data_IF_682090278284
#
_entry.id   IF_682090278284
#
_cell.length_a   1.000
_cell.length_b   1.000
_cell.length_c   1.000
_cell.angle_alpha   90.00
_cell.angle_beta   90.00
_cell.angle_gamma   90.00
#
_symmetry.space_group_name_H-M   'P 1'
#
loop_
_entity.id
_entity.type
_entity.pdbx_description
1 polymer ?
#
# COMPACT_ATOMS: atom_id res chain seq x y z
N UNK A 1 18.28 10.74 11.79
CA UNK A 1 17.98 12.02 11.02
C UNK A 1 16.84 11.97 9.92
N UNK A 2 16.52 13.03 9.41
CA UNK A 2 15.45 12.74 8.41
C UNK A 2 16.02 12.94 7.06
N UNK A 3 15.70 12.23 6.17
CA UNK A 3 16.66 12.63 4.92
C UNK A 3 15.73 13.29 4.18
N UNK A 4 16.57 14.55 3.60
CA UNK A 4 16.23 15.63 3.19
C UNK A 4 15.82 16.05 1.38
N UNK A 5 16.24 14.53 0.71
CA UNK A 5 15.67 14.50 -0.33
C UNK A 5 14.53 13.14 -0.80
N UNK A 6 14.09 13.02 0.63
CA UNK A 6 12.88 12.37 0.60
C UNK A 6 11.12 12.95 1.37
N UNK A 7 10.47 13.03 0.15
CA UNK A 7 9.12 13.88 0.92
C UNK A 7 8.59 13.12 1.58
N UNK A 8 8.06 11.75 1.28
CA UNK A 8 7.54 11.13 1.85
C UNK A 8 5.57 10.85 1.77
N UNK A 9 5.59 11.96 0.67
CA UNK A 9 4.08 11.72 -0.03
C UNK A 9 3.90 12.06 -1.84
N UNK A 10 2.98 11.70 -2.26
CA UNK A 10 2.52 11.50 -3.49
C UNK A 10 1.56 11.97 -3.87
N UNK A 11 0.69 12.29 -5.31
CA UNK A 11 -0.62 12.25 -5.36
C UNK A 11 -0.23 11.87 -7.02
N UNK A 12 -1.37 10.79 -7.77
CA UNK A 12 -1.63 10.96 -8.85
C UNK A 12 -3.01 10.45 -9.45
N UNK A 13 -3.80 10.71 -10.46
CA UNK A 13 -4.93 10.18 -10.87
C UNK A 13 -4.83 9.19 -11.91
N UNK A 14 -5.77 8.09 -11.17
CA UNK A 14 -5.79 6.75 -12.13
C UNK A 14 -5.93 7.52 -13.94
N UNK A 15 -5.11 6.19 -14.50
CA UNK A 15 -5.64 6.35 -16.29
C UNK A 15 -7.07 6.20 -15.87
N UNK A 16 -7.55 5.87 -17.77
CA UNK A 16 -8.85 5.71 -18.04
C UNK A 16 -9.63 4.41 -17.85
N UNK A 17 -8.70 3.52 -17.65
CA UNK A 17 -8.10 2.01 -16.89
C UNK A 17 -8.59 1.74 -15.72
N UNK A 18 -8.29 2.85 -14.65
CA UNK A 18 -8.23 2.70 -13.05
C UNK A 18 -6.85 2.75 -12.82
N UNK A 19 -5.56 2.59 -13.33
CA UNK A 19 -4.55 2.37 -12.96
C UNK A 19 -4.02 3.09 -12.46
N UNK A 20 -3.06 3.49 -11.92
CA UNK A 20 -1.82 3.94 -10.69
C UNK A 20 -0.46 3.31 -10.98
N UNK A 21 0.55 4.10 -11.01
CA UNK A 21 1.92 3.87 -10.61
C UNK A 21 2.54 5.03 -9.98
N UNK A 22 3.20 4.94 -8.55
CA UNK A 22 4.03 5.69 -7.83
C UNK A 22 5.65 4.75 -7.85
N UNK A 23 6.33 5.81 -7.55
CA UNK A 23 8.08 5.19 -7.36
C UNK A 23 8.27 5.84 -6.00
N UNK A 24 8.74 5.03 -5.03
CA UNK A 24 9.01 5.17 -3.75
C UNK A 24 9.88 4.48 -3.06
N UNK A 25 10.77 5.08 -2.01
CA UNK A 25 11.47 4.17 -1.15
C UNK A 25 10.46 3.07 -0.50
N UNK A 26 10.83 1.66 -0.69
CA UNK A 26 10.35 0.74 0.25
C UNK A 26 10.36 1.07 1.65
N UNK A 27 9.01 1.34 1.87
CA UNK A 27 8.79 1.44 3.67
C UNK A 27 9.60 0.52 4.89
N UNK A 28 10.56 1.03 5.59
CA UNK A 28 11.39 0.56 6.50
C UNK A 28 10.37 0.50 8.05
N UNK A 29 10.97 0.48 9.17
CA UNK A 29 11.07 -0.23 10.36
C UNK A 29 10.83 1.34 10.87
N UNK A 30 9.87 1.88 11.68
CA UNK A 30 9.45 2.66 12.38
C UNK A 30 9.00 2.32 13.74
N UNK A 31 8.45 3.55 14.83
CA UNK A 31 8.13 2.91 15.95
C UNK A 31 7.00 2.53 16.00
N UNK A 32 6.52 0.96 16.37
CA UNK A 32 5.82 0.57 17.28
C UNK A 32 4.58 -0.09 15.87
N UNK A 33 4.83 0.17 14.56
CA UNK A 33 3.65 -0.60 13.26
C UNK A 33 5.06 -1.21 12.54
N UNK A 34 4.13 -2.20 11.77
CA UNK A 34 4.60 -2.94 11.00
C UNK A 34 4.75 -1.82 9.48
N UNK A 35 5.86 -2.27 9.00
CA UNK A 35 6.00 -1.07 7.67
C UNK A 35 5.01 -1.26 6.53
N UNK A 36 4.92 0.15 6.39
CA UNK A 36 3.64 0.26 5.80
C UNK A 36 3.08 1.39 4.92
N UNK A 37 2.47 1.78 3.65
CA UNK A 37 2.44 2.89 2.82
C UNK A 37 1.20 3.35 3.25
N UNK A 38 0.76 4.90 3.44
CA UNK A 38 -0.88 4.98 3.68
C UNK A 38 -1.27 5.57 2.31
N UNK A 39 -2.69 5.50 2.41
CA UNK A 39 -3.16 5.38 0.33
C UNK A 39 -5.07 5.80 1.42
N UNK A 40 -4.72 7.77 0.71
CA UNK A 40 -5.98 7.89 0.56
C UNK A 40 -6.90 7.94 -0.97
N UNK A 41 -7.88 7.41 -1.43
CA UNK A 41 -8.48 7.29 -2.20
C UNK A 41 -9.98 8.07 -2.32
N UNK A 42 -10.17 9.02 -3.53
CA UNK A 42 -11.05 9.72 -3.62
C UNK A 42 -11.23 9.46 -5.06
N UNK A 43 -13.16 9.69 -5.19
CA UNK A 43 -13.56 9.79 -6.43
C UNK A 43 -14.39 10.85 -6.36
N UNK A 44 -14.70 11.59 -7.22
CA UNK A 44 -15.91 12.38 -7.29
C UNK A 44 -15.74 13.54 -6.73
N UNK A 45 -14.45 13.96 -6.78
CA UNK A 45 -13.96 15.32 -5.65
C UNK A 45 -14.44 14.68 -3.79
N UNK A 46 -14.71 13.64 -3.16
CA UNK A 46 -15.12 12.76 -2.21
C UNK A 46 -14.03 12.01 -1.83
N UNK A 47 -13.44 11.42 -0.73
CA UNK A 47 -12.25 10.94 -0.05
C UNK A 47 -13.71 9.49 0.27
N UNK A 48 -13.28 8.45 -0.66
CA UNK A 48 -13.62 6.76 -0.55
C UNK A 48 -13.03 5.99 0.40
N UNK A 49 -11.97 6.31 0.82
CA UNK A 49 -11.41 5.36 1.60
C UNK A 49 -10.02 6.02 2.02
N UNK A 50 -9.85 5.51 3.27
CA UNK A 50 -8.59 5.48 3.71
C UNK A 50 -8.03 4.17 4.28
N UNK A 51 -6.61 3.47 3.99
CA UNK A 51 -5.88 2.33 4.34
C UNK A 51 -4.37 2.33 3.88
N UNK A 52 -3.90 1.17 4.58
CA UNK A 52 -2.54 0.75 4.70
C UNK A 52 -2.25 -0.12 3.51
N UNK A 53 -1.50 -0.26 2.74
CA UNK A 53 -0.31 -1.08 2.21
C UNK A 53 0.81 -1.84 3.21
N UNK A 54 0.20 -3.09 3.45
CA UNK A 54 1.84 -3.64 4.19
C UNK A 54 2.48 -4.75 3.15
N UNK A 55 4.15 -4.70 3.81
CA UNK A 55 4.66 -5.86 3.19
C UNK A 55 4.04 -7.39 3.67
N UNK A 56 4.11 -7.79 2.56
CA UNK A 56 4.29 -9.40 2.87
C UNK A 56 5.42 -10.17 3.49
N UNK A 57 5.44 -11.15 4.23
CA UNK A 57 6.65 -11.68 4.62
C UNK A 57 7.29 -10.50 5.93
N UNK A 58 6.75 -9.50 6.50
CA UNK A 58 6.89 -8.81 7.40
C UNK A 58 6.86 -9.59 8.51
N UNK A 59 7.50 -9.60 9.40
CA UNK A 59 7.11 -10.59 11.12
C UNK A 59 6.10 -9.50 11.88
N UNK A 60 6.02 -8.37 11.90
CA UNK A 60 5.35 -7.06 12.49
C UNK A 60 4.14 -7.24 12.25
N UNK A 61 4.13 -8.06 10.93
CA UNK A 61 2.25 -7.95 10.36
C UNK A 61 1.83 -8.63 11.59
N UNK A 62 2.48 -9.82 12.53
CA UNK A 62 1.64 -10.55 13.40
C UNK A 62 1.00 -9.61 14.63
N UNK A 63 1.78 -8.91 14.75
CA UNK A 63 1.63 -8.07 16.41
C UNK A 63 0.92 -6.25 15.94
N UNK A 64 1.36 -6.24 14.58
CA UNK A 64 0.40 -4.81 14.19
C UNK A 64 -0.70 -4.51 14.87
N UNK A 65 -1.22 -4.12 16.17
CA UNK A 65 -2.39 -3.87 16.92
C UNK A 65 -3.13 -2.80 15.63
N UNK A 66 -2.95 -2.02 14.51
CA UNK A 66 -4.71 -2.21 13.51
C UNK A 66 -4.75 -2.89 12.64
N UNK A 67 -3.61 -3.29 12.37
CA UNK A 67 -3.72 -4.82 10.82
C UNK A 67 -4.63 -5.69 12.01
N UNK A 68 -4.38 -5.89 13.02
CA UNK A 68 -5.35 -7.40 13.93
C UNK A 68 -6.52 -6.76 14.20
N UNK A 69 -6.71 -5.46 13.53
CA UNK A 69 -8.53 -4.98 13.76
C UNK A 69 -8.93 -5.44 12.21
N UNK A 70 -8.63 -5.46 11.81
CA UNK A 70 -9.51 -6.41 10.61
C UNK A 70 -9.40 -7.79 10.58
N UNK A 71 -10.64 -8.28 11.01
CA UNK A 71 -10.94 -9.64 11.32
C UNK A 71 -11.35 -10.84 10.23
N UNK A 72 -11.64 -10.05 9.34
CA UNK A 72 -12.28 -10.67 7.68
C UNK A 72 -10.22 -10.92 7.24
N UNK A 73 -10.22 -12.38 7.10
CA UNK A 73 -8.87 -12.66 6.44
C UNK A 73 -8.31 -12.19 4.90
N UNK A 74 -9.87 -12.17 4.52
CA UNK A 74 -9.73 -12.01 2.95
C UNK A 74 -9.12 -10.67 2.66
N UNK A 75 -10.18 -9.58 3.20
CA UNK A 75 -9.72 -7.96 3.52
C UNK A 75 -8.19 -8.01 4.12
N UNK A 76 -7.89 -8.48 5.06
CA UNK A 76 -6.51 -8.39 6.15
C UNK A 76 -6.04 -8.96 4.82
N UNK A 77 -5.36 -9.98 4.52
CA UNK A 77 -4.64 -10.46 3.15
C UNK A 77 -4.68 -9.46 1.85
N UNK A 78 -5.87 -8.88 1.89
CA UNK A 78 -6.07 -7.97 0.55
C UNK A 78 -4.52 -7.06 0.76
N UNK A 79 -4.51 -6.26 2.15
CA UNK A 79 -3.42 -5.29 2.37
C UNK A 79 -2.48 -5.59 2.31
N UNK A 80 -1.83 -6.97 2.73
CA UNK A 80 -0.04 -7.62 2.94
C UNK A 80 0.61 -7.68 1.30
N UNK A 81 0.60 -6.92 0.61
CA UNK A 81 1.19 -7.66 -0.63
C UNK A 81 2.96 -7.56 -0.62
N UNK A 82 3.36 -8.74 -1.94
CA UNK A 82 4.60 -8.95 -1.92
C UNK A 82 5.57 -7.66 -2.65
N UNK A 83 6.08 -7.44 -2.16
CA UNK A 83 7.17 -6.52 -2.65
C UNK A 83 8.17 -7.23 -3.53
N UNK A 84 7.90 -8.09 -4.75
CA UNK A 84 9.16 -8.67 -5.66
C UNK A 84 10.43 -8.14 -6.10
N UNK A 85 11.48 -8.59 -6.19
CA UNK A 85 12.83 -7.75 -7.17
C UNK A 85 11.75 -7.67 -8.54
N UNK A 86 12.58 -6.26 -8.83
CA UNK A 86 12.20 -5.70 -10.18
C UNK A 86 12.86 -6.47 -11.12
N UNK A 87 12.84 -7.62 -12.07
CA UNK A 87 13.94 -7.85 -13.12
C UNK A 87 14.37 -6.97 -13.72
N UNK A 88 15.89 -6.85 -13.78
CA UNK A 88 17.36 -6.10 -14.26
C UNK A 88 17.07 -4.86 -13.70
N UNK A 89 16.83 -4.97 -12.74
CA UNK A 89 17.04 -3.79 -11.71
C UNK A 89 18.75 -3.43 -11.37
N UNK A 90 19.04 -2.24 -12.00
CA UNK A 90 20.50 -1.87 -11.51
C UNK A 90 20.25 -1.67 -9.77
N UNK A 91 19.45 -1.14 -9.42
CA UNK A 91 19.77 -0.24 -8.01
C UNK A 91 18.96 -1.48 -6.91
N UNK A 92 18.81 -2.69 -7.32
CA UNK A 92 17.79 -3.74 -5.99
C UNK A 92 16.31 -3.19 -6.31
N UNK A 93 15.45 -2.35 -6.57
CA UNK A 93 15.01 -2.15 -6.74
C UNK A 93 13.53 -3.60 -6.59
N UNK A 94 11.88 -2.83 -5.81
CA UNK A 94 11.10 -3.70 -5.75
C UNK A 94 9.69 -3.70 -6.42
N UNK A 95 9.12 -4.76 -6.53
CA UNK A 95 7.62 -3.69 -7.54
C UNK A 95 6.43 -4.53 -6.76
N UNK A 96 5.84 -3.69 -6.47
CA UNK A 96 4.31 -4.01 -5.63
C UNK A 96 2.96 -3.67 -6.43
N UNK A 97 2.31 -4.81 -6.57
CA UNK A 97 1.05 -4.36 -7.30
C UNK A 97 0.14 -4.50 -6.39
N UNK A 98 -0.82 -3.31 -6.25
CA UNK A 98 -1.64 -3.20 -4.61
C UNK A 98 -3.20 -2.76 -5.70
N UNK A 99 -3.65 -4.12 -5.86
CA UNK A 99 -5.43 -3.40 -6.35
C UNK A 99 -6.29 -2.98 -5.86
N UNK A 100 -6.40 -1.70 -5.33
CA UNK A 100 -7.61 -0.83 -4.37
C UNK A 100 -9.17 -1.41 -5.29
N UNK A 101 -10.04 -2.17 -4.15
CA UNK A 101 -11.35 -2.08 -4.72
C UNK A 101 -12.00 -1.17 -3.54
N UNK A 102 -13.18 -0.10 -4.17
CA UNK A 102 -13.95 0.76 -3.53
C UNK A 102 -15.25 0.06 -2.85
N UNK A 103 -15.91 -0.80 -4.10
CA UNK A 103 -17.00 -1.76 -3.49
C UNK A 103 -17.19 -3.04 -4.44
N UNK A 104 -17.94 -3.49 -4.16
CA UNK A 104 -18.55 -4.76 -5.28
C UNK A 104 -19.70 -4.18 -6.09
N UNK A 105 -19.64 -4.01 -7.38
CA UNK A 105 -20.44 -4.34 -7.95
C UNK A 105 -21.61 -5.04 -8.01
N UNK A 106 -22.75 -4.43 -7.63
CA UNK A 106 -24.27 -5.55 -7.61
C UNK A 106 -24.07 -6.91 -8.86
N UNK A 107 -24.08 -8.01 -8.40
CA UNK A 107 -24.26 -8.75 -9.18
C UNK A 107 -25.90 -7.94 -10.34
N UNK A 108 -25.36 -8.35 -11.47
CA UNK A 108 -26.92 -8.02 -12.61
C UNK A 108 -28.00 -8.59 -12.15
#
# INVERSE_FOLDING_TARGET
>A
KWDSNFQGYGRFLTNTKGEYFFRTLKPTLYSGRTPHIHMAISANGKRKLTTQCYVQGEPRNENDFILSRIKDKKARNSLIIPFNPLKDSKLGEVVARFDVVLGATPAD
#
